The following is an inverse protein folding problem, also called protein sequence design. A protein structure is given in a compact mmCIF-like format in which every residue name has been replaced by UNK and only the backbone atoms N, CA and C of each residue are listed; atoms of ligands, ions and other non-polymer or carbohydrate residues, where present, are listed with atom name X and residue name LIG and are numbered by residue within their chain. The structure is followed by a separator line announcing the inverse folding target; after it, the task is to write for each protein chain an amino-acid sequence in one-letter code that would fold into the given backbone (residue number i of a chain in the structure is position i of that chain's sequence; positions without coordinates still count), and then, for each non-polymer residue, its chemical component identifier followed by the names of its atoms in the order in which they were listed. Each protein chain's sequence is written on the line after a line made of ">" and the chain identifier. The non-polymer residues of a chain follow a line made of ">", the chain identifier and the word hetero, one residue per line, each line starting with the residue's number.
data_IF_421312900108
#
_entry.id   IF_421312900108
#
_cell.length_a   1.000
_cell.length_b   1.000
_cell.length_c   1.000
_cell.angle_alpha   90.00
_cell.angle_beta   90.00
_cell.angle_gamma   90.00
#
_symmetry.space_group_name_H-M   'P 1'
#
loop_
_entity.id
_entity.type
_entity.pdbx_description
1 polymer ?
#
# COMPACT_ATOMS: atom_id res chain seq x y z
N UNK A 1 37.42 -16.50 -18.03
CA UNK A 1 37.25 -16.07 -16.92
C UNK A 1 36.73 -14.73 -16.61
N UNK A 2 37.44 -13.62 -17.55
CA UNK A 2 36.87 -12.47 -17.56
C UNK A 2 35.50 -12.47 -18.41
N UNK A 3 34.97 -12.81 -19.53
CA UNK A 3 33.78 -13.02 -20.50
C UNK A 3 32.52 -13.28 -19.41
N UNK A 4 33.16 -14.58 -18.28
CA UNK A 4 32.00 -15.28 -17.46
C UNK A 4 31.59 -14.46 -16.68
N UNK A 5 32.84 -13.67 -15.98
CA UNK A 5 32.63 -12.47 -15.37
C UNK A 5 31.63 -11.43 -15.57
N UNK A 6 31.83 -10.91 -16.56
CA UNK A 6 30.98 -9.91 -17.54
C UNK A 6 29.99 -10.28 -17.89
N UNK A 7 29.44 -11.26 -18.20
CA UNK A 7 28.61 -12.03 -18.82
C UNK A 7 27.41 -11.94 -17.72
N UNK A 8 27.87 -12.61 -16.28
CA UNK A 8 27.23 -12.00 -15.13
C UNK A 8 26.33 -11.61 -14.55
N UNK A 9 27.76 -10.01 -14.54
CA UNK A 9 27.24 -8.34 -14.37
C UNK A 9 25.89 -8.19 -15.21
N UNK A 10 26.19 -8.70 -16.53
CA UNK A 10 25.31 -8.14 -17.52
C UNK A 10 24.10 -8.74 -17.42
N UNK A 11 23.77 -9.98 -16.99
CA UNK A 11 22.60 -10.84 -16.37
C UNK A 11 22.27 -10.13 -15.16
N UNK A 12 22.78 -10.17 -13.98
CA UNK A 12 22.05 -9.65 -13.15
C UNK A 12 21.99 -8.20 -12.94
N UNK A 13 22.69 -7.18 -14.02
CA UNK A 13 22.00 -5.87 -14.32
C UNK A 13 20.62 -5.98 -14.85
N UNK A 14 20.57 -6.76 -15.60
CA UNK A 14 19.49 -6.81 -16.49
C UNK A 14 17.86 -7.44 -15.59
N UNK A 15 18.12 -8.67 -14.67
CA UNK A 15 17.69 -8.81 -13.50
C UNK A 15 16.74 -7.54 -12.88
N UNK A 16 17.57 -7.52 -12.23
CA UNK A 16 17.51 -5.85 -11.41
C UNK A 16 16.43 -5.11 -12.48
N UNK A 17 17.06 -4.24 -13.68
CA UNK A 17 16.33 -3.95 -14.27
C UNK A 17 15.08 -4.39 -14.50
N UNK A 18 14.52 -5.57 -15.13
CA UNK A 18 13.39 -6.46 -15.16
C UNK A 18 12.39 -6.35 -13.87
N UNK A 19 13.55 -6.39 -12.55
CA UNK A 19 12.69 -6.35 -11.45
C UNK A 19 12.14 -5.04 -11.02
N UNK A 20 13.31 -3.93 -11.37
CA UNK A 20 12.83 -2.52 -10.88
C UNK A 20 11.53 -2.15 -11.75
N UNK A 21 11.26 -2.30 -12.92
CA UNK A 21 10.16 -2.23 -14.04
C UNK A 21 8.96 -3.01 -13.25
N UNK A 22 9.27 -3.98 -13.11
CA UNK A 22 7.80 -4.93 -12.16
C UNK A 22 7.56 -4.16 -10.91
N UNK A 23 8.64 -3.94 -9.88
CA UNK A 23 8.25 -3.17 -8.73
C UNK A 23 7.42 -1.56 -9.18
N UNK A 24 7.69 -0.77 -9.76
CA UNK A 24 6.87 0.47 -10.32
C UNK A 24 5.21 0.17 -10.12
N UNK A 25 4.64 -0.71 -10.79
CA UNK A 25 3.07 -0.94 -10.84
C UNK A 25 2.72 -1.44 -9.40
N UNK A 26 3.40 -2.10 -8.62
CA UNK A 26 3.46 -2.71 -7.35
C UNK A 26 3.28 -1.33 -6.70
N UNK A 27 4.10 -0.40 -6.62
CA UNK A 27 4.45 0.57 -5.45
C UNK A 27 3.05 1.66 -5.87
N UNK A 28 2.42 1.66 -7.19
CA UNK A 28 1.56 2.65 -7.35
C UNK A 28 0.52 2.07 -6.59
N UNK A 29 0.05 0.79 -6.88
CA UNK A 29 -0.94 0.29 -6.22
C UNK A 29 -1.02 0.38 -4.79
N UNK A 30 -0.04 -0.13 -4.16
CA UNK A 30 0.34 0.24 -2.50
C UNK A 30 0.47 1.48 -2.23
N UNK A 31 0.68 2.87 -3.20
CA UNK A 31 0.60 4.28 -2.70
C UNK A 31 -1.11 4.40 -2.92
N UNK A 32 -1.98 3.54 -3.76
CA UNK A 32 -3.12 3.90 -4.08
C UNK A 32 -4.32 3.23 -2.61
N UNK A 33 -3.68 2.04 -2.49
CA UNK A 33 -4.18 1.68 -1.16
C UNK A 33 -4.91 2.06 -0.13
N UNK A 34 -4.05 3.25 0.84
CA UNK A 34 -4.54 3.97 1.63
C UNK A 34 -5.20 5.14 1.52
N UNK A 35 -5.35 5.92 0.08
CA UNK A 35 -6.05 6.50 -0.34
C UNK A 35 -7.64 5.72 0.13
N UNK A 36 -7.92 4.95 -0.67
CA UNK A 36 -8.96 4.04 -1.00
C UNK A 36 -9.27 3.86 0.82
N UNK A 37 -8.43 3.41 1.71
CA UNK A 37 -8.61 2.86 2.56
C UNK A 37 -9.32 4.09 3.78
N UNK A 38 -8.60 5.03 3.59
CA UNK A 38 -9.24 6.50 4.07
C UNK A 38 -10.60 7.12 3.70
N UNK A 39 -10.36 6.71 2.60
CA UNK A 39 -11.89 7.03 2.10
C UNK A 39 -13.19 6.22 2.56
N UNK A 40 -13.00 4.81 2.53
CA UNK A 40 -13.64 3.76 3.82
C UNK A 40 -13.69 4.34 4.68
N UNK A 41 -12.74 4.56 5.59
CA UNK A 41 -12.77 5.13 7.19
C UNK A 41 -13.79 6.41 7.45
N UNK A 42 -13.34 7.40 6.10
CA UNK A 42 -14.53 8.44 6.29
C UNK A 42 -16.07 7.88 6.03
N UNK A 43 -16.01 7.27 5.06
CA UNK A 43 -17.66 6.71 4.72
C UNK A 43 -18.21 5.85 6.00
N UNK A 44 -17.33 5.30 6.46
CA UNK A 44 -18.08 4.63 7.65
C UNK A 44 -18.40 5.12 8.93
N UNK A 45 -17.44 6.63 9.11
CA UNK A 45 -17.58 7.39 10.40
C UNK A 45 -18.63 7.94 10.12
N UNK A 46 -18.73 8.79 8.34
CA UNK A 46 -20.32 9.51 8.39
C UNK A 46 -20.84 8.53 8.37
N UNK A 47 -20.65 7.00 8.23
CA UNK A 47 -22.37 5.72 8.22
C UNK A 47 -22.77 6.04 9.81
N UNK A 48 -21.46 5.59 10.33
CA UNK A 48 -21.80 5.55 11.80
C UNK A 48 -22.58 6.88 12.70
N UNK A 49 -22.23 8.24 12.39
CA UNK A 49 -22.59 9.04 12.96
C UNK A 49 -24.28 9.23 12.54
N UNK A 50 -24.69 9.14 11.45
CA UNK A 50 -26.26 8.64 10.67
C UNK A 50 -26.78 8.11 11.38
N UNK A 51 -26.21 6.50 12.05
CA UNK A 51 -27.29 5.39 12.47
C UNK A 51 -27.93 5.80 13.27
N UNK A 52 -26.47 5.37 14.58
CA UNK A 52 -26.59 5.71 15.96
C UNK A 52 -24.76 5.98 16.20
N UNK A 53 -25.47 7.77 17.52
CA UNK A 53 -23.92 8.78 17.09
C UNK A 53 -23.69 8.31 18.42
N UNK A 54 -23.59 7.33 19.23
CA UNK A 54 -23.31 6.50 20.40
C UNK A 54 -22.91 4.97 20.32
N UNK A 55 -22.46 4.03 19.70
CA UNK A 55 -22.37 2.86 19.66
C UNK A 55 -20.54 2.64 19.17
N UNK A 56 -19.85 2.42 20.09
CA UNK A 56 -18.48 2.52 20.02
C UNK A 56 -18.08 1.40 18.90
N UNK A 57 -18.76 0.25 18.71
CA UNK A 57 -18.71 -0.68 18.12
C UNK A 57 -18.93 -0.16 16.36
N UNK A 58 -19.34 0.77 15.65
CA UNK A 58 -19.66 0.70 14.39
C UNK A 58 -18.27 2.09 14.39
N UNK A 59 -17.42 2.80 15.21
CA UNK A 59 -16.46 3.33 14.94
C UNK A 59 -14.74 2.41 15.31
N UNK A 60 -14.87 1.06 15.50
CA UNK A 60 -13.79 0.32 15.38
C UNK A 60 -13.28 -0.17 13.72
N UNK A 61 -13.87 -0.27 12.97
CA UNK A 61 -13.88 -0.41 11.59
C UNK A 61 -12.99 0.94 10.86
N UNK A 62 -13.81 1.78 11.02
CA UNK A 62 -13.61 3.54 11.04
C UNK A 62 -12.46 4.18 11.10
N UNK A 63 -11.65 3.57 12.79
CA UNK A 63 -10.57 3.78 12.86
C UNK A 63 -9.58 2.75 12.71
N UNK A 64 -9.67 1.61 12.47
CA UNK A 64 -8.79 0.65 11.81
C UNK A 64 -8.75 0.78 10.48
N UNK A 65 -9.43 1.27 9.82
CA UNK A 65 -9.02 1.70 8.24
C UNK A 65 -8.67 2.24 8.28
N UNK A 66 -8.27 3.69 9.26
CA UNK A 66 -8.04 4.91 8.85
C UNK A 66 -6.13 4.60 9.68
N UNK A 67 -6.21 3.54 10.49
CA UNK A 67 -4.66 3.12 11.24
C UNK A 67 -4.09 2.31 10.08
N UNK A 68 -4.71 1.39 9.61
CA UNK A 68 -3.97 0.24 8.27
C UNK A 68 -3.83 1.68 7.24
N UNK A 69 -4.58 2.77 7.26
CA UNK A 69 -3.94 3.67 5.90
C UNK A 69 -2.58 4.39 6.69
N UNK A 70 -2.52 4.87 7.42
CA UNK A 70 -1.39 5.47 8.05
C UNK A 70 -0.46 4.49 8.06
N UNK A 71 -0.19 3.53 8.72
CA UNK A 71 0.66 2.68 8.73
C UNK A 71 0.98 2.06 7.41
N UNK A 72 0.19 1.71 5.97
CA UNK A 72 0.52 1.48 5.46
C UNK A 72 1.44 2.75 4.63
N UNK A 73 1.34 4.00 4.91
CA UNK A 73 1.71 5.49 4.52
C UNK A 73 3.12 5.61 5.44
N UNK A 74 2.92 4.80 6.34
CA UNK A 74 4.34 4.83 6.91
C UNK A 74 5.80 3.95 6.38
N UNK A 75 5.41 2.38 6.16
CA UNK A 75 6.35 2.04 5.95
C UNK A 75 6.31 2.00 4.37
N UNK A 76 5.34 2.61 3.08
CA UNK A 76 6.01 3.08 1.95
C UNK A 76 5.88 4.57 1.44
#
# INVERSE_FOLDING_TARGET
>A
MVTLVVGCFVAVALLALVLSILSVPVMIILALAPWALALAGVVLLVKALTEKPMRWENFMPAVVAFLLSGLIRWFF
#
